data_IF_214854048599
#
_entry.id   IF_214854048599
#
_cell.length_a   1.000
_cell.length_b   1.000
_cell.length_c   1.000
_cell.angle_alpha   90.00
_cell.angle_beta   90.00
_cell.angle_gamma   90.00
#
_symmetry.space_group_name_H-M   'P 1'
#
loop_
_entity.id
_entity.type
_entity.pdbx_description
1 polymer ?
#
# COMPACT_ATOMS: atom_id res chain seq x y z
N UNK A 1 -32.25 24.61 -48.72
CA UNK A 1 -31.98 23.25 -47.85
C UNK A 1 -30.63 23.25 -47.95
N UNK A 2 -29.90 23.68 -46.31
CA UNK A 2 -29.05 23.55 -45.87
C UNK A 2 -28.19 22.11 -45.21
N UNK A 3 -27.75 21.47 -46.04
CA UNK A 3 -26.69 20.29 -45.23
C UNK A 3 -25.86 20.63 -43.98
N UNK A 4 -26.36 20.23 -43.09
CA UNK A 4 -25.42 20.41 -42.12
C UNK A 4 -24.26 19.05 -42.09
N UNK A 5 -22.95 19.86 -41.54
CA UNK A 5 -21.72 18.55 -41.52
C UNK A 5 -22.21 17.56 -40.52
N UNK A 6 -22.22 16.46 -41.18
CA UNK A 6 -22.35 14.90 -39.61
C UNK A 6 -20.90 14.88 -39.09
N UNK A 7 -21.08 15.77 -37.43
CA UNK A 7 -20.09 15.43 -36.49
C UNK A 7 -19.33 13.76 -36.29
N UNK A 8 -18.71 13.53 -36.97
CA UNK A 8 -17.70 12.26 -36.70
C UNK A 8 -17.57 12.21 -35.47
N UNK A 9 -17.88 11.35 -34.78
CA UNK A 9 -18.33 10.77 -33.59
C UNK A 9 -16.53 10.02 -33.73
N UNK A 10 -15.54 10.34 -32.68
CA UNK A 10 -14.40 9.57 -32.81
C UNK A 10 -14.84 8.34 -31.88
N UNK A 11 -14.35 7.58 -32.42
CA UNK A 11 -14.08 5.96 -31.52
C UNK A 11 -13.23 6.10 -30.57
N UNK A 12 -14.12 5.96 -29.44
CA UNK A 12 -13.30 5.47 -28.28
C UNK A 12 -12.20 4.47 -28.93
N UNK A 13 -10.53 4.50 -28.51
CA UNK A 13 -10.26 3.23 -28.92
C UNK A 13 -10.64 2.34 -27.55
N UNK A 14 -10.00 0.49 -28.16
CA UNK A 14 -10.66 0.22 -27.50
C UNK A 14 -9.31 0.35 -25.55
N UNK A 15 -9.89 0.62 -24.93
CA UNK A 15 -9.33 0.67 -23.21
C UNK A 15 -7.86 -0.74 -23.44
N UNK A 16 -8.17 -1.63 -23.98
CA UNK A 16 -7.12 -2.58 -23.98
C UNK A 16 -5.70 -2.30 -24.94
N UNK A 17 -6.21 -1.54 -25.79
CA UNK A 17 -5.01 -0.58 -26.60
C UNK A 17 -4.59 0.69 -26.45
N UNK A 18 -4.99 1.26 -25.50
CA UNK A 18 -4.66 2.25 -24.15
C UNK A 18 -3.34 1.96 -23.45
N UNK A 19 -3.90 0.91 -22.84
CA UNK A 19 -2.61 0.25 -22.03
C UNK A 19 -1.50 -0.52 -22.31
N UNK A 20 -1.48 -0.60 -23.91
CA UNK A 20 -0.56 -1.22 -24.84
C UNK A 20 1.12 -1.65 -24.17
N UNK A 21 1.09 -0.15 -24.57
CA UNK A 21 2.61 0.38 -24.30
C UNK A 21 3.19 0.06 -22.95
N UNK A 22 2.02 0.08 -21.69
CA UNK A 22 2.56 0.38 -19.98
C UNK A 22 2.31 -1.98 -20.26
N UNK A 23 1.60 -2.44 -20.73
CA UNK A 23 1.43 -3.70 -20.47
C UNK A 23 2.59 -4.75 -21.50
N UNK A 24 3.49 -3.97 -22.20
CA UNK A 24 4.57 -4.47 -22.88
C UNK A 24 5.66 -4.08 -21.57
N UNK A 25 5.65 -2.80 -21.42
CA UNK A 25 6.63 -2.02 -20.26
C UNK A 25 6.85 -3.49 -19.18
N UNK A 26 5.49 -3.68 -18.42
CA UNK A 26 5.86 -4.34 -17.38
C UNK A 26 6.27 -5.86 -17.46
N UNK A 27 6.04 -6.54 -18.95
CA UNK A 27 6.61 -7.69 -19.35
C UNK A 27 7.88 -7.65 -19.39
N UNK A 28 8.66 -6.68 -19.99
CA UNK A 28 9.80 -6.25 -20.29
C UNK A 28 10.53 -6.21 -18.57
N UNK A 29 10.56 -5.73 -17.63
CA UNK A 29 10.58 -5.59 -16.88
C UNK A 29 10.54 -6.46 -15.72
N UNK A 30 9.65 -7.32 -16.07
CA UNK A 30 9.49 -8.48 -15.49
C UNK A 30 10.84 -9.81 -16.00
N UNK A 31 10.90 -9.52 -16.85
CA UNK A 31 12.00 -10.66 -17.40
C UNK A 31 13.29 -9.67 -17.45
N UNK A 32 13.43 -8.45 -17.11
CA UNK A 32 14.97 -7.75 -16.93
C UNK A 32 15.11 -8.05 -15.51
N UNK A 33 14.19 -7.88 -14.76
CA UNK A 33 14.43 -7.74 -13.69
C UNK A 33 14.37 -9.75 -12.86
N UNK A 34 14.03 -10.72 -13.42
CA UNK A 34 14.01 -12.13 -13.25
C UNK A 34 12.83 -12.16 -12.25
N UNK A 35 12.24 -11.77 -12.37
CA UNK A 35 10.45 -11.61 -11.39
C UNK A 35 9.81 -12.94 -11.62
N UNK A 36 9.14 -13.86 -10.82
CA UNK A 36 8.84 -15.59 -11.15
C UNK A 36 6.87 -15.10 -11.43
N UNK A 37 6.91 -14.06 -10.64
CA UNK A 37 5.11 -13.42 -10.58
C UNK A 37 4.88 -12.32 -10.59
N UNK A 38 4.45 -11.42 -11.47
CA UNK A 38 4.45 -10.49 -11.37
C UNK A 38 2.67 -9.73 -11.75
N UNK A 39 1.67 -9.35 -10.84
CA UNK A 39 0.73 -8.72 -11.48
C UNK A 39 0.32 -7.23 -11.13
N UNK A 40 -0.03 -6.92 -12.28
CA UNK A 40 -0.99 -5.46 -11.95
C UNK A 40 -2.27 -5.00 -12.49
N UNK A 41 -2.71 -4.20 -12.18
CA UNK A 41 -4.32 -3.81 -12.29
C UNK A 41 -4.39 -2.18 -12.35
N UNK A 42 -5.19 -1.81 -13.42
CA UNK A 42 -5.33 0.07 -13.71
C UNK A 42 -6.65 -0.49 -13.35
N UNK A 43 -7.23 1.16 -12.54
CA UNK A 43 -8.30 1.34 -12.05
C UNK A 43 -8.82 2.81 -12.76
N UNK A 44 -9.97 3.03 -13.62
CA UNK A 44 -9.98 4.31 -14.27
C UNK A 44 -11.73 4.35 -14.17
N UNK A 45 -11.98 5.44 -13.68
CA UNK A 45 -13.55 6.36 -13.15
C UNK A 45 -13.90 5.07 -12.37
N UNK A 46 -13.50 4.76 -11.65
CA UNK A 46 -14.15 3.87 -10.26
C UNK A 46 -14.21 2.23 -11.25
N UNK A 47 -13.92 1.66 -12.38
CA UNK A 47 -13.79 0.38 -12.83
C UNK A 47 -12.06 -0.15 -13.24
N UNK A 48 -11.93 -1.07 -13.05
CA UNK A 48 -10.97 -1.90 -13.57
C UNK A 48 -11.19 -1.76 -15.07
N UNK A 49 -9.82 -1.10 -16.00
CA UNK A 49 -9.69 -0.76 -16.89
C UNK A 49 -8.67 -1.70 -17.48
N UNK A 50 -7.92 -1.91 -16.54
CA UNK A 50 -6.72 -3.12 -17.29
C UNK A 50 -5.87 -3.86 -15.85
N UNK A 51 -5.31 -5.62 -16.64
CA UNK A 51 -5.06 -6.10 -16.14
C UNK A 51 -4.38 -6.74 -16.60
N UNK A 52 -2.77 -6.93 -15.98
CA UNK A 52 -1.72 -8.19 -16.50
C UNK A 52 -1.52 -8.84 -15.85
N UNK A 53 -1.05 -10.20 -15.45
CA UNK A 53 -0.78 -10.96 -15.08
C UNK A 53 0.58 -11.89 -16.18
N UNK A 54 1.57 -11.72 -15.15
CA UNK A 54 2.97 -11.96 -15.92
C UNK A 54 3.69 -12.88 -15.14
N UNK A 55 4.10 -14.08 -15.71
CA UNK A 55 5.00 -15.39 -15.12
C UNK A 55 4.14 -16.62 -14.68
N UNK A 56 4.54 -17.07 -13.74
CA UNK A 56 4.55 -18.40 -13.05
C UNK A 56 4.06 -18.26 -11.51
N UNK A 57 2.63 -18.34 -11.23
CA UNK A 57 2.46 -18.53 -9.40
C UNK A 57 3.01 -19.56 -8.46
N UNK A 58 4.03 -20.42 -9.22
CA UNK A 58 4.20 -21.77 -8.32
C UNK A 58 6.09 -21.84 -8.57
N UNK A 59 6.74 -22.44 -8.10
CA UNK A 59 8.19 -22.82 -8.12
C UNK A 59 8.64 -23.43 -9.06
N UNK A 60 7.61 -24.85 -9.50
CA UNK A 60 7.81 -25.24 -11.06
C UNK A 60 7.67 -24.47 -12.23
N UNK A 61 6.67 -23.59 -11.97
CA UNK A 61 6.57 -23.09 -13.73
C UNK A 61 5.63 -23.62 -14.05
N UNK A 62 4.50 -24.64 -13.55
CA UNK A 62 3.11 -25.18 -14.26
C UNK A 62 1.93 -23.98 -14.11
N UNK A 63 1.89 -23.69 -13.06
CA UNK A 63 0.84 -22.38 -12.72
C UNK A 63 0.78 -21.17 -13.47
N UNK A 64 0.28 -20.97 -14.37
CA UNK A 64 0.20 -19.40 -14.60
C UNK A 64 -0.22 -18.22 -13.68
N UNK A 65 0.39 -17.19 -13.27
CA UNK A 65 0.14 -16.09 -13.05
C UNK A 65 -0.97 -15.27 -13.45
N UNK A 66 -1.96 -15.43 -12.86
CA UNK A 66 -3.59 -15.01 -12.53
C UNK A 66 -4.64 -14.03 -11.58
N UNK A 67 -5.59 -13.81 -12.24
CA UNK A 67 -6.33 -12.69 -11.09
C UNK A 67 -6.73 -13.73 -9.55
N UNK A 68 -6.31 -14.39 -9.73
CA UNK A 68 -6.65 -15.09 -8.25
C UNK A 68 -5.25 -15.45 -7.61
N UNK A 69 -4.29 -15.30 -8.26
CA UNK A 69 -2.77 -15.19 -7.60
C UNK A 69 -2.57 -14.40 -6.50
N UNK A 70 -2.44 -14.53 -5.27
CA UNK A 70 -2.00 -13.30 -3.97
C UNK A 70 -0.75 -13.14 -4.07
N UNK A 71 -0.74 -12.31 -3.07
CA UNK A 71 0.97 -11.60 -2.95
C UNK A 71 0.88 -11.26 -1.35
N UNK A 72 1.86 -10.78 -0.77
CA UNK A 72 1.70 -10.14 0.67
C UNK A 72 2.25 -8.93 0.18
N UNK A 73 1.27 -8.08 0.60
CA UNK A 73 1.73 -6.74 0.16
C UNK A 73 2.42 -5.50 1.01
N UNK A 74 2.98 -6.29 1.92
CA UNK A 74 3.50 -5.63 2.60
C UNK A 74 3.07 -4.27 3.15
N UNK A 75 3.58 -3.38 3.36
CA UNK A 75 3.38 -1.64 3.67
C UNK A 75 1.99 -1.17 2.88
N UNK A 76 1.60 -1.93 1.62
CA UNK A 76 0.38 -1.43 1.21
C UNK A 76 -0.94 -1.62 1.99
N UNK A 77 -0.16 -3.00 2.83
CA UNK A 77 -1.87 -2.71 4.46
C UNK A 77 -2.01 -1.61 4.67
N UNK A 78 -1.35 -0.93 5.00
CA UNK A 78 -1.57 0.67 5.78
C UNK A 78 -2.73 1.27 5.48
N UNK A 79 -2.33 1.70 3.73
CA UNK A 79 -4.09 2.43 3.72
C UNK A 79 -5.64 2.08 3.84
N UNK A 80 -5.56 0.39 3.37
CA UNK A 80 -6.26 -0.36 4.43
C UNK A 80 -6.69 -0.31 5.54
N UNK A 81 -5.92 -0.75 6.35
CA UNK A 81 -6.10 -0.56 7.50
C UNK A 81 -6.43 0.42 8.36
N UNK A 82 -5.81 1.94 7.59
CA UNK A 82 -5.85 3.31 8.61
C UNK A 82 -7.42 2.73 8.06
N UNK A 83 -8.12 3.04 6.56
CA UNK A 83 -9.40 3.19 6.34
C UNK A 83 -10.14 2.59 7.69
N UNK A 84 -9.93 1.30 7.49
CA UNK A 84 -11.06 0.61 8.80
C UNK A 84 -10.78 0.92 10.09
N UNK A 85 -9.58 1.40 10.54
CA UNK A 85 -9.30 2.78 11.68
C UNK A 85 -10.35 3.53 11.96
N UNK A 86 -10.53 4.20 10.83
CA UNK A 86 -11.18 5.55 10.34
C UNK A 86 -12.90 5.27 10.24
N UNK A 87 -12.95 4.13 9.71
CA UNK A 87 -14.41 3.47 9.95
C UNK A 87 -14.83 3.58 10.91
N UNK A 88 -14.01 2.43 11.61
CA UNK A 88 -14.84 1.92 13.07
C UNK A 88 -14.56 3.67 14.33
N UNK A 89 -13.52 3.79 13.77
CA UNK A 89 -13.86 5.39 14.60
C UNK A 89 -15.33 6.40 14.69
N UNK A 90 -15.54 6.45 13.23
CA UNK A 90 -16.94 7.04 12.79
C UNK A 90 -18.01 6.27 13.15
N UNK A 91 -18.10 4.93 13.35
CA UNK A 91 -19.20 3.82 13.99
C UNK A 91 -19.22 4.27 15.52
N UNK A 92 -18.09 5.18 16.10
CA UNK A 92 -17.95 4.91 17.68
C UNK A 92 -17.41 3.82 18.35
N UNK A 93 -16.59 3.39 17.78
CA UNK A 93 -15.94 1.72 18.22
C UNK A 93 -14.65 1.98 18.63
N UNK A 94 -13.57 3.57 17.97
CA UNK A 94 -13.16 3.52 18.63
C UNK A 94 -12.66 5.15 18.85
N UNK A 95 -12.29 6.23 19.52
CA UNK A 95 -11.43 6.88 19.55
C UNK A 95 -9.85 7.26 18.58
N UNK A 96 -9.95 8.25 17.83
CA UNK A 96 -8.60 8.62 16.96
C UNK A 96 -7.77 9.49 18.13
N UNK A 97 -8.45 9.84 19.30
CA UNK A 97 -7.21 10.57 20.10
C UNK A 97 -6.53 9.32 21.17
N UNK A 98 -6.87 8.04 20.97
CA UNK A 98 -6.50 6.92 21.93
C UNK A 98 -4.88 6.84 22.07
N UNK A 99 -4.74 6.92 23.16
CA UNK A 99 -2.80 7.38 22.93
C UNK A 99 -2.62 5.74 22.74
N UNK A 100 -1.22 6.09 21.88
CA UNK A 100 -0.39 4.80 21.91
C UNK A 100 0.03 4.12 23.19
N UNK A 101 0.43 4.90 24.39
CA UNK A 101 0.83 4.45 25.39
C UNK A 101 -0.49 3.53 26.17
N UNK A 102 -1.48 3.49 25.45
CA UNK A 102 -2.70 2.23 25.63
C UNK A 102 -1.82 0.76 25.50
N UNK A 103 -1.51 0.58 24.89
CA UNK A 103 0.05 -0.47 24.41
C UNK A 103 0.82 -0.57 25.53
N UNK A 104 0.91 -1.19 26.18
CA UNK A 104 2.07 -1.59 27.45
C UNK A 104 3.06 -1.76 27.29
N UNK A 105 3.39 -2.38 25.72
CA UNK A 105 5.19 -2.83 25.50
C UNK A 105 5.58 -0.84 24.36
N UNK A 106 4.32 -0.27 24.30
CA UNK A 106 4.94 0.89 23.09
C UNK A 106 6.40 1.59 24.05
N UNK A 107 6.49 1.88 25.43
CA UNK A 107 7.22 2.76 25.79
C UNK A 107 8.74 1.59 25.77
N UNK A 108 8.60 0.35 25.93
CA UNK A 108 10.14 -0.54 25.65
C UNK A 108 10.42 0.10 24.35
N UNK A 109 9.49 -0.41 23.15
CA UNK A 109 9.30 -0.27 22.02
C UNK A 109 10.02 0.82 21.73
N UNK A 110 9.87 1.89 22.24
CA UNK A 110 10.29 3.60 21.60
C UNK A 110 11.34 3.49 22.18
N UNK A 111 11.81 3.54 23.23
CA UNK A 111 13.58 2.93 23.90
C UNK A 111 14.30 2.23 23.14
N UNK A 112 13.91 1.13 22.89
CA UNK A 112 14.44 0.02 22.12
C UNK A 112 15.15 1.24 20.50
N UNK A 113 13.83 1.49 20.28
CA UNK A 113 14.67 1.99 18.73
C UNK A 113 15.38 3.50 18.83
N UNK A 114 15.28 4.39 19.46
CA UNK A 114 15.69 5.40 19.98
C UNK A 114 17.10 4.97 20.05
N UNK A 115 17.59 3.90 21.04
CA UNK A 115 18.93 3.37 21.06
C UNK A 115 19.64 2.70 19.57
N UNK A 116 18.49 2.00 19.11
CA UNK A 116 19.00 1.09 17.71
C UNK A 116 19.91 2.20 16.54
N UNK A 117 20.86 1.55 15.93
CA UNK A 117 20.88 1.77 14.46
C UNK A 117 20.44 2.11 13.55
N UNK A 118 18.78 2.30 13.77
CA UNK A 118 17.92 2.49 12.45
C UNK A 118 17.59 4.10 12.32
N UNK A 119 17.64 4.37 11.62
CA UNK A 119 17.63 5.84 11.45
C UNK A 119 15.98 6.68 11.60
N UNK A 120 14.74 5.93 11.61
CA UNK A 120 13.70 6.31 12.20
C UNK A 120 13.72 6.36 13.59
N UNK A 121 14.55 5.64 14.16
CA UNK A 121 14.56 5.16 15.43
C UNK A 121 15.25 6.47 16.44
N UNK A 122 16.65 6.44 16.17
CA UNK A 122 17.63 6.88 16.22
C UNK A 122 17.67 8.22 15.97
N UNK A 123 17.30 8.66 14.67
CA UNK A 123 17.84 9.48 14.13
C UNK A 123 19.25 9.49 13.21
N UNK A 124 19.47 10.22 12.59
CA UNK A 124 20.79 10.30 11.51
C UNK A 124 20.21 11.07 9.90
N UNK A 125 20.89 9.85 9.39
CA UNK A 125 20.41 9.93 7.89
C UNK A 125 19.92 8.90 7.56
N UNK A 126 18.82 8.86 6.38
CA UNK A 126 18.77 8.13 5.74
C UNK A 126 19.26 7.13 4.35
N UNK A 127 18.94 6.30 3.93
CA UNK A 127 20.08 5.96 2.52
C UNK A 127 20.21 6.49 1.30
N UNK A 128 19.37 7.63 1.56
CA UNK A 128 19.41 8.61 0.63
C UNK A 128 20.12 10.21 1.23
N UNK A 129 20.87 10.40 2.10
CA UNK A 129 21.46 11.24 2.71
C UNK A 129 20.73 12.56 3.63
N UNK A 130 19.03 11.83 3.50
CA UNK A 130 18.45 13.12 4.29
C UNK A 130 18.17 13.01 5.32
N UNK A 131 18.45 14.15 6.46
CA UNK A 131 17.87 13.64 7.38
C UNK A 131 17.05 13.15 8.25
N UNK A 132 17.01 13.13 9.35
CA UNK A 132 15.76 11.98 10.00
C UNK A 132 15.88 12.29 11.30
N UNK A 133 14.71 12.45 11.60
CA UNK A 133 14.55 13.18 13.22
C UNK A 133 14.54 11.76 14.06
N UNK A 134 15.42 11.93 15.50
CA UNK A 134 14.45 10.73 16.16
C UNK A 134 13.22 10.54 16.42
N UNK A 135 13.03 9.44 16.96
CA UNK A 135 12.19 8.86 17.88
C UNK A 135 11.81 9.81 19.22
N UNK A 136 10.68 10.52 19.48
CA UNK A 136 10.65 11.30 20.67
C UNK A 136 9.47 10.56 21.74
N UNK A 137 10.20 9.64 22.39
CA UNK A 137 9.97 8.89 23.49
C UNK A 137 8.90 9.16 24.38
N UNK A 138 9.38 10.38 25.16
CA UNK A 138 8.23 11.68 25.92
C UNK A 138 7.41 12.07 25.45
N UNK A 139 6.84 12.38 24.01
CA UNK A 139 5.91 12.75 23.34
C UNK A 139 4.44 12.18 23.32
N UNK A 140 3.77 12.49 23.87
CA UNK A 140 2.45 11.59 24.64
C UNK A 140 1.93 11.53 22.68
N UNK A 141 1.81 10.69 22.08
CA UNK A 141 1.27 10.17 20.67
C UNK A 141 -0.30 9.62 20.70
N UNK A 142 -1.14 9.72 20.03
CA UNK A 142 -2.27 9.86 19.51
C UNK A 142 -2.21 8.61 18.72
N UNK A 143 -3.38 7.86 18.13
CA UNK A 143 -3.34 6.50 17.44
C UNK A 143 -3.72 7.51 16.05
N UNK A 144 -4.27 8.94 16.03
CA UNK A 144 -4.35 9.95 14.54
C UNK A 144 -3.22 10.53 14.60
N UNK A 145 -1.82 10.58 14.88
CA UNK A 145 -0.68 11.11 14.97
C UNK A 145 -0.19 9.76 14.56
N UNK A 146 -0.22 8.76 15.17
CA UNK A 146 0.41 7.65 14.35
C UNK A 146 -0.15 7.08 13.44
N UNK A 147 -1.56 7.10 12.59
CA UNK A 147 -1.65 6.82 11.10
C UNK A 147 -1.20 7.83 10.25
N UNK A 148 -0.66 9.26 10.85
CA UNK A 148 -0.24 10.02 10.15
C UNK A 148 1.77 10.25 10.17
N UNK A 149 2.25 8.88 10.54
CA UNK A 149 3.61 9.07 10.92
C UNK A 149 4.18 10.12 11.49
N UNK A 150 3.92 10.30 13.10
CA UNK A 150 4.65 11.78 13.41
C UNK A 150 5.04 11.51 14.85
N UNK A 151 5.83 10.43 14.80
CA UNK A 151 6.34 9.35 15.77
C UNK A 151 7.76 10.35 16.31
N UNK A 152 7.93 10.67 15.39
CA UNK A 152 9.27 11.46 15.68
C UNK A 152 9.79 13.04 15.28
N UNK A 153 8.18 13.68 15.27
CA UNK A 153 8.11 15.14 14.95
C UNK A 153 6.87 15.32 14.35
N UNK A 154 7.08 16.99 13.58
CA UNK A 154 5.71 17.76 13.78
C UNK A 154 5.80 17.26 11.70
N UNK A 155 6.76 16.58 11.68
CA UNK A 155 7.38 16.42 10.35
C UNK A 155 7.05 14.52 10.10
N UNK A 156 6.51 14.34 8.78
CA UNK A 156 6.78 12.83 9.13
C UNK A 156 7.86 12.32 9.02
N UNK A 157 8.08 10.70 9.50
CA UNK A 157 8.98 10.28 9.26
C UNK A 157 8.43 8.50 9.16
N UNK A 158 8.71 8.08 8.24
CA UNK A 158 8.11 6.58 8.24
C UNK A 158 8.77 5.48 8.73
N UNK A 159 7.90 5.28 10.23
CA UNK A 159 8.42 4.48 11.12
C UNK A 159 7.52 3.15 11.19
N UNK A 160 7.86 2.21 9.98
CA UNK A 160 7.04 1.18 10.64
C UNK A 160 6.73 0.38 11.06
N UNK A 161 7.67 0.38 12.40
CA UNK A 161 7.96 -0.58 13.36
C UNK A 161 7.21 0.45 14.97
N UNK A 162 7.18 2.06 15.05
CA UNK A 162 6.06 2.40 15.50
C UNK A 162 4.51 1.92 15.21
N UNK A 163 4.52 2.31 13.76
CA UNK A 163 3.13 1.87 12.94
C UNK A 163 2.36 0.60 13.01
N UNK A 164 3.63 -0.14 13.66
CA UNK A 164 3.03 -1.91 13.65
C UNK A 164 2.20 -1.53 15.20
N UNK A 165 2.45 -0.68 16.14
CA UNK A 165 2.28 -0.92 17.65
C UNK A 165 0.57 -0.72 17.27
N UNK A 166 -0.35 0.04 16.77
CA UNK A 166 -1.16 0.11 16.34
C UNK A 166 -2.39 -0.54 17.10
N UNK A 167 -2.25 -1.63 16.17
CA UNK A 167 -3.30 -3.09 16.76
C UNK A 167 -2.77 -3.44 18.46
N UNK A 168 -2.02 -3.46 18.76
CA UNK A 168 -1.59 -3.18 20.42
C UNK A 168 -2.55 -2.20 20.93
N UNK A 169 -2.40 -1.14 20.94
CA UNK A 169 -3.13 0.24 21.38
C UNK A 169 -4.69 -0.33 21.42
N UNK A 170 -5.41 -0.67 19.92
CA UNK A 170 -6.25 -0.09 20.39
C UNK A 170 -6.73 -1.74 21.15
N UNK A 171 -6.18 -2.96 21.00
CA UNK A 171 -6.67 -4.17 22.25
C UNK A 171 -6.27 -3.47 23.66
N UNK A 172 -5.06 -2.51 23.76
CA UNK A 172 -4.67 -2.13 24.99
C UNK A 172 -6.24 -1.61 25.65
N UNK A 173 -6.35 -0.76 24.93
CA UNK A 173 -7.42 -0.53 25.32
C UNK A 173 -9.24 -0.81 25.60
N UNK A 174 -8.96 -1.44 25.09
CA UNK A 174 -10.52 -3.06 25.35
C UNK A 174 -10.82 -2.49 23.80
N UNK A 175 -10.54 -2.19 22.77
CA UNK A 175 -11.00 -2.42 21.61
C UNK A 175 -10.98 -3.27 20.93
N UNK A 176 -12.02 -3.35 19.60
CA UNK A 176 -12.02 -4.57 18.88
C UNK A 176 -10.72 -5.25 18.20
N UNK A 177 -10.45 -6.30 18.29
CA UNK A 177 -9.33 -6.91 17.29
C UNK A 177 -9.28 -6.13 15.67
N UNK A 178 -7.88 -5.44 15.30
CA UNK A 178 -7.66 -5.24 14.18
C UNK A 178 -8.27 -6.17 12.96
N UNK A 179 -7.99 -7.54 12.79
CA UNK A 179 -8.24 -7.86 11.58
C UNK A 179 -9.95 -7.98 12.12
N UNK A 180 -10.55 -8.67 12.68
CA UNK A 180 -12.26 -7.78 13.01
C UNK A 180 -12.38 -6.76 12.17
N UNK A 181 -12.01 -5.63 13.02
CA UNK A 181 -12.33 -4.26 12.14
C UNK A 181 -11.64 -4.08 10.77
N UNK A 182 -10.94 -4.82 10.21
CA UNK A 182 -10.17 -4.72 8.88
C UNK A 182 -11.62 -5.81 7.94
N UNK A 183 -12.29 -6.90 8.56
CA UNK A 183 -13.54 -7.41 7.88
C UNK A 183 -14.46 -6.73 7.33
N UNK A 184 -15.08 -5.87 8.54
CA UNK A 184 -16.32 -5.69 9.13
C UNK A 184 -15.82 -4.33 8.01
N UNK A 185 -15.39 -3.74 8.49
CA UNK A 185 -15.50 -2.11 7.86
C UNK A 185 -14.83 -1.93 6.86
N UNK A 186 -13.50 -2.96 5.92
CA UNK A 186 -13.00 -2.86 4.86
C UNK A 186 -13.61 -3.92 3.94
N UNK A 187 -12.80 -5.25 4.28
CA UNK A 187 -12.90 -6.41 3.65
C UNK A 187 -14.48 -6.43 2.87
N UNK A 188 -15.71 -6.76 3.52
CA UNK A 188 -16.89 -7.28 3.33
C UNK A 188 -17.31 -6.31 2.71
N UNK A 189 -16.89 -4.81 2.89
CA UNK A 189 -17.85 -3.67 2.22
C UNK A 189 -17.75 -3.67 0.68
N UNK A 190 -16.51 -4.08 0.49
CA UNK A 190 -15.53 -3.45 -0.88
C UNK A 190 -16.11 -4.50 -1.45
N UNK A 191 -16.49 -5.90 -0.92
CA UNK A 191 -16.50 -7.34 -1.55
C UNK A 191 -15.55 -7.83 -1.95
N UNK A 192 -13.90 -7.76 -0.86
CA UNK A 192 -13.30 -8.44 -1.15
C UNK A 192 -13.03 -9.81 -0.47
N UNK A 193 -12.71 -10.92 -1.14
CA UNK A 193 -13.15 -12.16 -0.87
C UNK A 193 -11.94 -12.90 -0.85
N UNK A 194 -10.59 -12.99 -1.71
CA UNK A 194 -9.34 -13.27 -1.25
C UNK A 194 -8.53 -12.73 -0.86
N UNK A 195 -8.74 -12.68 0.33
CA UNK A 195 -7.70 -11.68 1.77
C UNK A 195 -7.57 -12.29 3.06
N UNK A 196 -6.35 -12.91 3.08
CA UNK A 196 -5.98 -13.18 4.52
C UNK A 196 -5.12 -11.97 4.90
N UNK A 197 -5.69 -12.03 6.31
CA UNK A 197 -5.17 -11.08 7.46
C UNK A 197 -4.09 -11.67 8.44
N UNK A 198 -2.77 -11.88 7.54
CA UNK A 198 -1.79 -12.83 7.86
C UNK A 198 -1.66 -14.02 7.77
N UNK A 199 -0.28 -14.78 7.17
CA UNK A 199 -0.64 -16.11 6.90
C UNK A 199 -0.62 -16.93 7.30
N UNK A 200 -1.18 -16.87 9.11
CA UNK A 200 -1.87 -17.92 9.89
C UNK A 200 -3.53 -17.51 10.28
N UNK A 201 -4.45 -16.68 9.02
CA UNK A 201 -4.94 -16.35 9.34
C UNK A 201 -6.45 -17.79 8.89
N UNK A 202 -7.03 -18.00 10.10
CA UNK A 202 -7.68 -18.79 9.94
C UNK A 202 -9.17 -19.23 9.13
N UNK A 203 -9.47 -17.83 8.31
CA UNK A 203 -10.24 -17.42 7.35
C UNK A 203 -9.30 -16.97 5.58
N UNK A 204 -7.84 -17.26 6.02
CA UNK A 204 -7.66 -17.03 5.11
C UNK A 204 -7.68 -17.55 3.20
N UNK A 205 -8.53 -18.81 3.56
CA UNK A 205 -8.98 -19.69 2.72
C UNK A 205 -8.21 -19.27 1.22
N UNK A 206 -8.81 -19.32 0.30
CA UNK A 206 -8.21 -19.13 -1.01
C UNK A 206 -7.03 -18.29 -1.38
N UNK A 207 -7.23 -17.29 -0.60
CA UNK A 207 -5.79 -15.93 -0.39
C UNK A 207 -4.62 -16.58 0.17
N UNK A 208 -4.51 -17.79 1.14
CA UNK A 208 -3.45 -18.37 1.33
C UNK A 208 -2.71 -19.48 0.18
N UNK A 209 -4.27 -20.08 -0.50
CA UNK A 209 -3.37 -21.55 -1.66
C UNK A 209 -3.19 -20.75 -2.64
N UNK A 210 -3.59 -19.77 -3.05
CA UNK A 210 -3.11 -18.98 -4.24
C UNK A 210 -1.76 -18.47 -4.18
N UNK A 211 -1.23 -18.61 -3.33
CA UNK A 211 -0.21 -17.03 -2.60
C UNK A 211 1.21 -17.60 -3.42
N UNK A 212 1.59 -16.86 -4.67
CA UNK A 212 2.92 -16.78 -5.11
C UNK A 212 3.79 -17.35 -4.03
N UNK A 213 4.72 -18.07 -4.12
CA UNK A 213 5.73 -18.36 -3.43
C UNK A 213 6.74 -16.97 -3.44
N UNK A 214 7.71 -16.75 -2.26
CA UNK A 214 8.32 -15.37 -2.36
C UNK A 214 10.00 -16.03 -3.00
N UNK A 215 10.49 -15.33 -3.97
CA UNK A 215 12.18 -15.76 -4.02
C UNK A 215 12.80 -14.40 -3.94
N UNK A 216 14.33 -14.44 -4.03
CA UNK A 216 14.96 -13.40 -3.95
C UNK A 216 16.58 -13.84 -4.36
N UNK A 217 17.43 -13.08 -5.91
CA UNK A 217 18.07 -13.04 -6.39
C UNK A 217 19.41 -13.49 -5.33
N UNK A 218 19.95 -14.68 -5.65
CA UNK A 218 21.37 -15.04 -5.36
C UNK A 218 22.35 -15.27 -6.01
N UNK A 219 23.52 -14.71 -6.29
CA UNK A 219 24.62 -15.05 -7.39
C UNK A 219 23.42 -15.34 -8.25
N UNK A 220 22.64 -14.26 -9.21
CA UNK A 220 22.15 -14.57 -10.08
C UNK A 220 21.33 -15.75 -10.28
N UNK A 221 20.79 -16.62 -9.46
CA UNK A 221 19.62 -17.66 -9.77
C UNK A 221 18.82 -17.16 -8.36
N UNK A 222 17.45 -17.44 -8.98
CA UNK A 222 16.02 -17.28 -8.04
C UNK A 222 16.11 -18.60 -6.67
N UNK A 223 16.00 -17.90 -5.54
CA UNK A 223 15.95 -18.82 -4.30
C UNK A 223 14.65 -18.67 -3.58
N UNK A 224 13.90 -19.87 -3.88
CA UNK A 224 12.85 -19.82 -3.02
C UNK A 224 13.17 -19.15 -1.68
N UNK A 225 12.20 -18.18 -0.58
CA UNK A 225 12.01 -17.64 0.47
C UNK A 225 11.49 -18.15 1.30
N UNK A 226 11.50 -18.47 2.81
CA UNK A 226 10.55 -18.77 3.87
C UNK A 226 9.77 -17.63 4.34
N UNK A 227 8.98 -17.91 4.13
CA UNK A 227 7.95 -16.78 4.71
C UNK A 227 8.09 -16.27 5.84
N UNK A 228 8.49 -14.85 6.61
CA UNK A 228 8.47 -14.56 7.97
C UNK A 228 7.75 -14.48 9.06
N UNK A 229 8.08 -15.22 10.51
CA UNK A 229 7.66 -15.33 11.40
C UNK A 229 6.71 -13.97 12.00
N UNK A 230 6.37 -13.27 10.96
CA UNK A 230 5.67 -12.28 11.31
C UNK A 230 4.05 -13.12 10.76
N UNK A 231 3.43 -11.66 11.81
CA UNK A 231 1.69 -11.52 10.91
C UNK A 231 0.82 -10.62 10.90
N UNK A 232 -0.07 -10.69 10.75
CA UNK A 232 -0.87 -9.37 10.37
C UNK A 232 -0.83 -8.35 11.55
N UNK A 233 -0.44 -7.06 11.14
CA UNK A 233 -0.48 -6.03 12.00
C UNK A 233 -1.01 -4.77 11.14
N UNK A 234 -1.33 -3.44 11.73
CA UNK A 234 -1.58 -2.10 10.80
C UNK A 234 -0.80 -1.77 9.48
N UNK A 235 0.68 -2.31 10.43
CA UNK A 235 2.11 -1.56 9.40
C UNK A 235 2.06 -2.97 7.69
N UNK A 236 1.69 -3.93 8.20
CA UNK A 236 1.64 -4.84 7.11
C UNK A 236 1.12 -6.57 7.21
N UNK A 237 1.03 -7.58 6.59
CA UNK A 237 0.67 -8.80 6.42
C UNK A 237 -0.28 -9.11 5.81
N UNK A 238 -1.27 -8.21 4.94
CA UNK A 238 -2.12 -8.88 4.07
C UNK A 238 -1.71 -9.11 3.04
N UNK A 239 -2.52 -10.47 2.70
CA UNK A 239 -2.56 -10.73 1.27
C UNK A 239 -3.57 -11.11 0.68
N UNK A 240 -3.05 -10.59 -0.79
CA UNK A 240 -4.38 -10.74 -1.23
C UNK A 240 -4.02 -10.92 -3.05
N UNK A 241 -4.91 -10.61 -4.18
CA UNK A 241 -4.16 -10.21 -5.43
C UNK A 241 -4.85 -8.70 -5.57
N UNK A 242 -4.17 -7.86 -6.98
CA UNK A 242 -4.15 -6.55 -7.26
C UNK A 242 -5.98 -6.48 -7.30
N UNK A 243 -6.34 -7.84 -8.00
CA UNK A 243 -7.72 -7.70 -8.61
C UNK A 243 -8.56 -7.07 -7.03
N UNK A 244 -8.68 -7.60 -5.90
CA UNK A 244 -8.73 -7.27 -4.31
C UNK A 244 -8.60 -6.13 -3.95
N UNK A 245 -7.24 -5.85 -4.22
CA UNK A 245 -7.08 -4.36 -3.92
C UNK A 245 -7.91 -3.36 -4.52
N UNK A 246 -7.97 -3.72 -6.09
CA UNK A 246 -8.85 -2.74 -6.79
C UNK A 246 -10.53 -2.91 -6.44
N UNK A 247 -11.00 -3.65 -5.65
CA UNK A 247 -12.20 -3.58 -5.24
C UNK A 247 -12.25 -2.51 -3.77
N UNK A 248 -10.79 -2.27 -3.07
CA UNK A 248 -10.93 -1.81 -2.05
C UNK A 248 -10.88 -0.17 -2.60
N UNK A 249 -9.62 0.16 -3.34
CA UNK A 249 -9.88 1.14 -4.34
C UNK A 249 -11.02 1.81 -4.94
N UNK A 250 -12.05 0.90 -5.44
CA UNK A 250 -12.94 1.50 -6.03
C UNK A 250 -14.35 1.69 -4.67
N UNK A 251 -14.40 0.97 -3.78
CA UNK A 251 -15.05 0.90 -2.52
C UNK A 251 -14.56 2.25 -1.84
N UNK A 252 -13.27 2.41 -1.63
CA UNK A 252 -12.72 3.39 -0.63
C UNK A 252 -13.18 5.52 -1.81
N UNK A 253 -12.91 5.29 -2.98
CA UNK A 253 -12.99 6.47 -3.59
C UNK A 253 -14.70 6.50 -4.25
N UNK A 254 -15.62 5.64 -4.18
CA UNK A 254 -17.18 5.84 -4.28
C UNK A 254 -17.79 6.32 -2.75
N UNK A 255 -17.00 6.32 -2.02
CA UNK A 255 -17.48 6.38 -0.44
C UNK A 255 -18.20 5.81 0.59
N UNK A 256 -17.93 4.15 0.22
CA UNK A 256 -18.76 2.99 1.02
C UNK A 256 -17.96 3.10 1.61
N UNK A 257 -16.22 3.12 2.18
CA UNK A 257 -15.54 2.67 3.06
C UNK A 257 -15.46 3.72 3.80
N UNK A 258 -15.65 5.28 4.15
CA UNK A 258 -15.30 6.09 4.75
C UNK A 258 -16.15 7.54 3.75
N UNK A 259 -16.29 8.46 4.88
CA UNK A 259 -17.20 9.58 3.82
C UNK A 259 -16.40 10.53 2.59
N UNK A 260 -17.05 10.57 1.76
CA UNK A 260 -16.04 11.54 1.03
C UNK A 260 -15.36 12.86 0.76
N UNK A 261 -16.23 13.45 2.21
CA UNK A 261 -15.57 14.40 2.71
C UNK A 261 -13.67 14.10 3.36
N UNK A 262 -13.70 12.94 3.77
CA UNK A 262 -12.33 12.77 4.79
C UNK A 262 -11.55 12.53 3.60
N UNK A 263 -12.39 11.51 1.90
CA UNK A 263 -11.67 11.55 1.00
C UNK A 263 -10.85 12.79 0.80
N UNK A 264 -11.55 13.80 0.14
CA UNK A 264 -11.59 14.87 -0.03
C UNK A 264 -10.02 15.92 0.39
N UNK A 265 -10.61 15.59 2.02
CA UNK A 265 -9.54 16.48 3.15
C UNK A 265 -8.13 15.63 3.07
N UNK A 266 -8.16 14.30 3.11
CA UNK A 266 -6.83 13.60 2.68
C UNK A 266 -6.07 14.63 1.01
N UNK A 267 -7.15 13.87 -0.02
CA UNK A 267 -6.49 14.62 -1.02
C UNK A 267 -6.25 15.87 -1.28
N UNK A 268 -6.83 16.73 -0.98
CA UNK A 268 -5.83 18.86 -0.80
C UNK A 268 -5.54 18.88 0.14
N UNK A 269 -5.29 18.13 1.16
CA UNK A 269 -4.38 18.47 2.62
C UNK A 269 -3.32 19.34 1.92
N UNK A 270 -2.79 20.42 2.43
CA UNK A 270 -1.46 20.91 1.92
C UNK A 270 -0.62 20.34 2.73
N UNK A 271 0.62 20.09 1.71
CA UNK A 271 1.75 19.44 2.05
C UNK A 271 3.10 20.04 1.62
N UNK A 272 4.12 20.11 2.69
CA UNK A 272 5.74 20.67 2.19
C UNK A 272 6.19 20.30 0.85
N UNK A 273 7.15 20.87 0.33
CA UNK A 273 8.13 20.21 -1.00
C UNK A 273 8.57 18.97 -0.31
N UNK A 274 8.51 18.37 0.33
CA UNK A 274 9.30 17.19 0.90
C UNK A 274 7.47 16.02 0.81
N UNK A 275 6.58 16.98 -0.12
CA UNK A 275 5.13 15.54 0.55
C UNK A 275 4.99 15.30 1.68
N UNK A 276 3.96 14.65 2.11
CA UNK A 276 3.49 14.62 3.25
C UNK A 276 2.87 12.96 3.55
N UNK A 277 2.53 12.52 4.64
CA UNK A 277 1.99 11.48 5.54
C UNK A 277 0.92 11.41 6.12
N UNK A 278 0.07 10.70 5.91
CA UNK A 278 -1.58 10.69 6.63
C UNK A 278 -2.34 9.68 5.42
N UNK A 279 -2.76 9.47 6.82
CA UNK A 279 -4.07 8.15 6.97
C UNK A 279 -3.48 6.76 6.44
N UNK A 280 -2.56 6.23 6.39
CA UNK A 280 -1.81 5.62 5.97
C UNK A 280 -1.01 5.54 4.25
N UNK A 281 -1.06 6.94 3.75
CA UNK A 281 -1.01 7.40 2.63
C UNK A 281 0.35 8.36 2.39
N UNK A 282 1.41 8.20 1.04
CA UNK A 282 2.07 9.39 0.86
C UNK A 282 1.75 9.78 0.30
N UNK A 283 1.53 11.67 0.51
CA UNK A 283 0.97 12.28 -0.39
C UNK A 283 1.89 13.13 -1.21
N UNK A 284 2.19 13.21 -2.48
CA UNK A 284 2.77 14.06 -3.19
C UNK A 284 2.37 15.30 -4.50
N UNK A 285 3.11 15.62 -4.64
CA UNK A 285 2.43 17.13 -5.86
C UNK A 285 3.47 16.53 -6.75
N UNK A 286 3.31 16.02 -7.94
CA UNK A 286 3.82 16.20 -8.95
C UNK A 286 3.36 16.74 -10.45
N UNK A 287 4.18 17.42 -11.14
CA UNK A 287 4.09 18.25 -12.46
C UNK A 287 2.42 18.89 -12.26
N UNK A 288 1.84 19.11 -10.78
CA UNK A 288 0.76 19.97 -10.19
C UNK A 288 -0.64 19.04 -10.31
N UNK A 289 -0.33 17.71 -10.20
CA UNK A 289 -1.04 16.63 -9.92
C UNK A 289 -0.54 16.45 -8.55
N UNK A 290 -1.51 16.34 -7.68
CA UNK A 290 -1.60 15.56 -6.28
C UNK A 290 -1.71 13.49 -6.26
N UNK A 291 -0.74 13.49 -6.21
CA UNK A 291 -0.39 11.81 -5.95
C UNK A 291 -0.86 11.25 -4.52
N UNK A 292 -1.59 10.12 -4.62
CA UNK A 292 -1.50 8.98 -3.12
C UNK A 292 -0.67 7.66 -3.48
N UNK A 293 0.08 7.70 -2.56
CA UNK A 293 0.46 6.38 -2.98
C UNK A 293 1.34 5.64 -1.37
N UNK A 294 1.58 4.11 -1.83
CA UNK A 294 2.16 3.48 -0.82
C UNK A 294 3.00 2.20 -1.51
N UNK A 295 4.34 2.19 -1.22
CA UNK A 295 4.93 1.32 -1.62
C UNK A 295 4.90 -0.02 -0.51
N UNK A 296 5.12 -1.19 -0.98
CA UNK A 296 5.26 -2.38 -0.36
C UNK A 296 6.51 -3.13 -0.51
N UNK A 297 7.32 -3.35 0.62
CA UNK A 297 8.77 -3.89 0.66
C UNK A 297 8.74 -4.57 1.92
N UNK A 298 8.66 -6.29 1.39
CA UNK A 298 9.00 -7.52 2.16
C UNK A 298 10.16 -8.17 1.83
N UNK A 299 11.19 -7.76 2.83
CA UNK A 299 12.84 -8.12 2.71
C UNK A 299 12.77 -9.28 2.03
N UNK A 300 13.97 -9.80 1.03
CA UNK A 300 13.52 -10.98 0.09
C UNK A 300 13.02 -11.58 0.12
N UNK A 301 11.53 -11.17 -0.29
CA UNK A 301 10.53 -11.97 -0.44
C UNK A 301 9.25 -11.23 -1.11
N UNK A 302 9.47 -10.10 -1.53
CA UNK A 302 7.92 -9.15 -2.17
C UNK A 302 8.15 -8.12 -2.00
N UNK A 303 7.08 -7.41 -2.96
CA UNK A 303 6.73 -5.74 -3.35
C UNK A 303 5.70 -5.63 -3.59
N UNK A 304 5.48 -4.32 -3.48
CA UNK A 304 4.20 -3.67 -4.07
C UNK A 304 4.46 -2.58 -4.45
N UNK A 305 3.56 -1.79 -5.18
CA UNK A 305 3.26 -0.29 -5.41
C UNK A 305 1.60 -0.03 -5.44
N UNK A 306 1.12 1.41 -5.20
CA UNK A 306 -0.15 1.25 -5.17
C UNK A 306 -0.13 2.88 -5.07
N UNK A 307 -0.61 3.14 -6.34
CA UNK A 307 -1.09 4.75 -6.50
C UNK A 307 -1.97 5.49 -7.25
N UNK A 308 -2.34 6.47 -7.08
CA UNK A 308 -3.55 6.89 -7.16
C UNK A 308 -3.13 8.08 -7.81
N UNK A 309 -3.89 8.93 -9.04
CA UNK A 309 -3.69 10.10 -9.55
C UNK A 309 -5.54 10.55 -9.49
N UNK A 310 -5.84 11.45 -8.35
CA UNK A 310 -7.16 11.31 -7.64
C UNK A 310 -7.76 12.89 -8.79
N UNK A 311 -6.62 13.25 -9.69
CA UNK A 311 -7.39 14.25 -10.46
C UNK A 311 -7.41 13.59 -11.70
N UNK A 312 -7.20 12.26 -12.08
CA UNK A 312 -7.31 11.55 -12.78
C UNK A 312 -8.19 10.13 -12.94
N UNK A 313 -8.63 10.26 -11.78
CA UNK A 313 -9.54 9.20 -11.66
C UNK A 313 -8.71 8.03 -11.94
N UNK A 314 -6.96 7.63 -11.55
CA UNK A 314 -6.60 6.36 -12.01
C UNK A 314 -5.80 5.95 -10.71
N UNK A 315 -5.55 5.08 -10.94
CA UNK A 315 -5.16 4.29 -10.11
C UNK A 315 -4.20 3.26 -10.65
N UNK A 316 -2.65 3.21 -10.34
CA UNK A 316 -2.01 1.94 -10.66
C UNK A 316 -2.08 0.74 -9.36
N UNK A 317 -2.38 -0.56 -9.28
CA UNK A 317 -1.38 -1.20 -8.39
C UNK A 317 -0.44 -2.59 -9.23
N UNK A 318 0.91 -2.86 -8.65
CA UNK A 318 1.70 -3.96 -8.96
C UNK A 318 1.57 -4.65 -7.95
N UNK A 319 2.20 -5.78 -7.90
CA UNK A 319 2.58 -6.46 -7.25
C UNK A 319 3.06 -7.85 -7.56
N UNK A 320 4.72 -8.03 -7.02
CA UNK A 320 5.40 -8.56 -7.13
C UNK A 320 6.30 -9.79 -5.98
N UNK A 321 6.36 -10.87 -5.87
CA UNK A 321 7.05 -12.20 -5.58
C UNK A 321 8.24 -12.38 -5.12
N UNK A 322 8.86 -11.06 -5.73
CA UNK A 322 10.58 -10.43 -5.03
C UNK A 322 10.05 -8.97 -4.83
N UNK A 323 11.50 -8.44 -4.14
CA UNK A 323 12.10 -7.05 -4.23
C UNK A 323 11.74 -5.98 -5.59
N UNK A 324 11.91 -6.81 -6.52
CA UNK A 324 11.88 -5.73 -8.26
C UNK A 324 11.07 -4.55 -8.43
N UNK A 325 10.16 -4.10 -7.60
CA UNK A 325 8.84 -3.43 -7.72
C UNK A 325 9.48 -2.12 -6.46
N UNK A 326 10.03 -2.56 -5.08
CA UNK A 326 10.67 -1.40 -4.28
C UNK A 326 11.95 -0.76 -4.84
N UNK A 327 11.51 1.11 -4.92
CA UNK A 327 12.64 1.45 -5.19
C UNK A 327 13.56 1.29 -4.53
N UNK A 328 13.80 1.16 -2.83
CA UNK A 328 14.31 2.15 -1.84
C UNK A 328 14.02 3.47 -1.33
N UNK A 329 12.47 3.47 -1.28
CA UNK A 329 12.04 4.79 -1.03
C UNK A 329 12.80 5.92 0.27
N UNK A 330 12.64 6.79 0.18
CA UNK A 330 13.23 7.77 1.27
C UNK A 330 12.27 7.81 2.38
N UNK A 331 12.76 7.70 3.83
CA UNK A 331 11.84 7.98 5.20
C UNK A 331 11.05 9.35 5.22
N UNK A 332 11.31 9.88 4.78
CA UNK A 332 11.24 11.51 4.90
C UNK A 332 10.89 12.32 3.70
N UNK A 333 10.55 11.53 2.50
CA UNK A 333 10.20 12.04 0.84
C UNK A 333 8.99 11.30 0.43
N UNK A 334 8.20 12.01 0.41
CA UNK A 334 7.29 11.24 -1.03
C UNK A 334 7.88 11.44 -2.18
N UNK A 335 7.60 10.63 -2.79
CA UNK A 335 9.20 10.57 -4.11
C UNK A 335 8.32 9.28 -4.67
N UNK A 336 7.58 9.19 -5.27
CA UNK A 336 6.80 7.84 -6.38
C UNK A 336 7.30 7.94 -7.49
N UNK A 337 7.62 9.27 -8.10
CA UNK A 337 8.32 9.55 -9.46
C UNK A 337 9.18 8.89 -9.66
N UNK A 338 10.31 9.02 -8.16
CA UNK A 338 11.42 8.23 -8.43
C UNK A 338 11.27 6.41 -8.51
N UNK A 339 10.47 5.62 -8.24
CA UNK A 339 10.30 4.41 -9.21
C UNK A 339 9.72 4.54 -10.47
N UNK A 340 10.74 3.30 -11.23
CA UNK A 340 10.80 3.25 -12.51
C UNK A 340 9.13 3.33 -12.97
N UNK A 341 8.50 2.38 -12.47
CA UNK A 341 7.13 1.71 -12.65
C UNK A 341 6.01 2.91 -12.58
N UNK A 342 6.11 3.60 -11.41
CA UNK A 342 5.10 4.84 -11.05
C UNK A 342 5.87 5.83 -12.58
N UNK A 343 6.86 5.91 -12.61
CA UNK A 343 7.64 7.07 -13.42
C UNK A 343 6.51 6.73 -15.18
N UNK A 344 6.94 5.45 -15.76
CA UNK A 344 6.35 5.18 -16.67
C UNK A 344 5.23 5.38 -17.02
N UNK A 345 4.02 4.91 -15.57
CA UNK A 345 2.87 5.27 -15.50
C UNK A 345 2.05 6.57 -15.41
N UNK A 346 2.79 7.34 -14.98
CA UNK A 346 2.68 9.16 -14.56
C UNK A 346 2.70 9.49 -16.06
N UNK A 347 3.57 9.03 -17.36
CA UNK A 347 3.93 9.73 -18.63
C UNK A 347 3.21 9.46 -19.69
N UNK A 348 2.27 8.41 -19.48
CA UNK A 348 1.19 7.98 -20.39
C UNK A 348 0.18 8.65 -19.80
#
# INVERSE_FOLDING_TARGET
>A
MLLLPAATLAQAGDPADEFAPFDQFLAEFREENSVPALSAVIVRDGQIAWEGYYGWADDEGEVATSADTTYKIASTTKPIAATAIMAEALAGGLSLDLPMRADEGFADTCEWLSQSPIPFGSGGEDRHGNTVSAMDCAKPLTLSQMLDMRANGEAFVYNPIAYARIDRAISGAGGRDLRAIVRDRVAEPAGMRNVALGWRDPEGGDALRFLAPPFHPVDGRLVKQVLPDDDFRAAAGIITSPLQMAKFDIAFDSGVLIPPALIRELVEAEIGPLGDYRRGWFLEDWNGQRLLWHSGWNEQRGSALYLKVPGKRLTLIVLANTEAVWWDNSLVKAEVAESPLARRFLEE
#
